data_IF_023201436256
#
_entry.id   IF_023201436256
#
_cell.length_a   1.000
_cell.length_b   1.000
_cell.length_c   1.000
_cell.angle_alpha   90.00
_cell.angle_beta   90.00
_cell.angle_gamma   90.00
#
_symmetry.space_group_name_H-M   'P 1'
#
loop_
_entity.id
_entity.type
_entity.pdbx_description
1 polymer ?
#
# COMPACT_ATOMS: atom_id res chain seq x y z
N UNK A 1 43.66 -19.46 -53.87
CA UNK A 1 45.21 -18.40 -54.40
C UNK A 1 44.20 -17.47 -53.10
N UNK A 2 44.97 -17.48 -52.04
CA UNK A 2 45.05 -16.39 -51.35
C UNK A 2 45.52 -15.10 -51.47
N UNK A 3 44.94 -14.17 -51.21
CA UNK A 3 45.41 -12.88 -50.70
C UNK A 3 44.84 -12.43 -49.53
N UNK A 4 45.28 -11.58 -48.74
CA UNK A 4 45.18 -11.28 -47.06
C UNK A 4 44.30 -9.76 -47.72
N UNK A 5 43.32 -9.90 -46.50
CA UNK A 5 43.35 -8.52 -46.58
C UNK A 5 43.39 -7.87 -45.18
N UNK A 6 44.28 -6.94 -44.97
CA UNK A 6 45.04 -6.14 -44.03
C UNK A 6 43.64 -5.60 -43.28
N UNK A 7 44.42 -5.64 -42.57
CA UNK A 7 43.77 -4.97 -40.64
C UNK A 7 44.71 -3.07 -40.42
N UNK A 8 42.84 -2.55 -40.51
CA UNK A 8 43.20 -1.00 -39.82
C UNK A 8 42.94 -0.05 -41.00
N UNK A 9 41.79 0.35 -41.28
CA UNK A 9 41.37 1.71 -41.67
C UNK A 9 40.87 2.20 -40.33
N UNK A 10 41.33 3.03 -39.63
CA UNK A 10 40.95 4.34 -38.68
C UNK A 10 39.61 4.80 -38.53
N UNK A 11 39.15 5.00 -37.40
CA UNK A 11 38.12 5.67 -36.89
C UNK A 11 38.12 7.35 -37.12
N UNK A 12 37.31 7.80 -37.84
CA UNK A 12 37.34 9.14 -38.31
C UNK A 12 35.70 9.66 -38.38
N UNK A 13 34.99 9.40 -37.44
CA UNK A 13 33.61 9.96 -37.23
C UNK A 13 33.87 11.68 -36.12
N UNK A 14 34.21 12.21 -36.69
CA UNK A 14 33.92 13.61 -36.31
C UNK A 14 32.87 14.51 -37.00
N UNK A 15 31.60 14.23 -36.66
CA UNK A 15 30.28 14.95 -37.15
C UNK A 15 29.75 15.29 -36.08
N UNK A 16 29.49 16.55 -35.80
CA UNK A 16 28.36 17.70 -34.81
C UNK A 16 27.50 17.64 -35.69
N UNK A 17 26.46 17.06 -35.22
CA UNK A 17 25.03 17.33 -35.96
C UNK A 17 24.15 16.95 -34.86
N UNK A 18 23.36 18.12 -34.33
CA UNK A 18 22.42 17.80 -33.07
C UNK A 18 21.49 16.95 -33.65
N UNK A 19 20.81 16.15 -32.44
CA UNK A 19 20.05 15.46 -32.86
C UNK A 19 18.14 16.24 -32.30
N UNK A 20 17.76 17.52 -32.73
CA UNK A 20 16.41 17.22 -32.53
C UNK A 20 15.31 16.64 -32.28
N UNK A 21 15.47 15.27 -31.35
CA UNK A 21 14.58 14.13 -31.85
C UNK A 21 13.04 14.95 -30.88
N UNK A 22 12.29 15.48 -31.37
CA UNK A 22 10.93 15.48 -30.56
C UNK A 22 9.78 13.92 -30.92
N UNK A 23 10.11 13.42 -30.32
CA UNK A 23 9.33 11.81 -30.44
C UNK A 23 9.15 12.16 -29.34
N UNK A 24 7.71 11.88 -28.68
CA UNK A 24 7.08 11.89 -27.27
C UNK A 24 7.40 10.83 -26.52
N UNK A 25 8.51 10.84 -25.47
CA UNK A 25 8.67 9.98 -24.29
C UNK A 25 8.23 10.95 -23.20
N UNK A 26 7.35 10.70 -22.25
CA UNK A 26 6.85 10.60 -20.96
C UNK A 26 8.33 10.49 -20.02
N UNK A 27 8.34 11.68 -19.69
CA UNK A 27 9.12 11.83 -18.27
C UNK A 27 10.01 10.82 -18.08
N UNK A 28 11.16 11.22 -18.52
CA UNK A 28 12.72 11.45 -18.04
C UNK A 28 13.16 12.47 -17.37
N UNK A 29 12.63 13.37 -17.37
CA UNK A 29 12.44 14.57 -16.80
C UNK A 29 12.14 14.77 -15.59
N UNK A 30 11.99 14.08 -14.68
CA UNK A 30 11.78 13.82 -13.18
C UNK A 30 12.88 12.80 -12.72
N UNK A 31 13.85 12.29 -13.15
CA UNK A 31 15.50 12.46 -13.13
C UNK A 31 16.39 13.19 -12.90
N UNK A 32 16.64 14.23 -13.41
CA UNK A 32 17.12 15.74 -13.94
C UNK A 32 16.65 17.00 -13.62
N UNK A 33 15.74 16.58 -12.37
CA UNK A 33 15.59 18.33 -11.53
C UNK A 33 16.73 18.28 -10.61
N UNK A 34 16.98 19.42 -10.72
CA UNK A 34 18.30 20.06 -10.59
C UNK A 34 18.68 19.84 -9.33
N UNK A 35 20.38 19.60 -9.15
CA UNK A 35 20.82 20.40 -8.08
C UNK A 35 20.40 21.64 -7.71
N UNK A 36 19.02 21.50 -7.03
CA UNK A 36 18.64 22.64 -5.80
C UNK A 36 18.92 22.45 -4.70
N UNK A 37 20.36 22.88 -4.26
CA UNK A 37 20.84 23.09 -3.23
C UNK A 37 20.18 23.78 -2.13
N UNK A 38 18.97 23.53 -2.32
CA UNK A 38 18.00 23.26 -1.39
C UNK A 38 16.77 22.33 -1.29
N UNK A 39 17.03 20.94 -1.84
CA UNK A 39 16.44 19.97 -1.84
C UNK A 39 15.79 20.09 -0.02
N UNK A 40 15.01 19.29 -0.24
CA UNK A 40 14.30 18.73 1.15
C UNK A 40 14.89 17.30 1.03
N UNK A 41 15.54 17.20 2.04
CA UNK A 41 16.61 15.62 2.22
C UNK A 41 15.81 14.71 2.87
N UNK A 42 14.55 15.53 3.00
CA UNK A 42 13.57 14.53 3.88
C UNK A 42 12.54 13.56 2.90
N UNK A 43 12.59 12.03 2.84
CA UNK A 43 12.05 11.12 2.46
C UNK A 43 11.16 10.36 2.87
N UNK A 44 10.28 10.00 2.12
CA UNK A 44 8.93 9.10 2.24
C UNK A 44 9.09 7.86 2.46
N UNK A 45 9.07 7.44 4.03
CA UNK A 45 9.65 5.78 3.93
C UNK A 45 8.06 5.09 3.87
N UNK A 46 7.85 4.08 3.86
CA UNK A 46 6.86 3.38 3.66
C UNK A 46 7.55 2.06 4.96
N UNK A 47 7.01 1.24 5.67
CA UNK A 47 7.30 0.14 6.47
C UNK A 47 6.19 -0.73 6.51
N UNK A 48 6.48 -1.45 5.97
CA UNK A 48 5.58 -2.91 6.12
C UNK A 48 5.87 -4.34 5.67
N UNK A 49 5.05 -5.00 6.05
CA UNK A 49 5.72 -6.69 5.90
C UNK A 49 6.67 -6.80 4.53
N UNK A 50 8.04 -7.47 4.22
CA UNK A 50 8.13 -7.74 3.17
C UNK A 50 7.76 -8.52 2.23
N UNK A 51 7.48 -8.57 0.99
CA UNK A 51 6.88 -9.04 -0.05
C UNK A 51 7.14 -10.70 -0.13
N UNK A 52 8.80 -11.34 0.29
CA UNK A 52 9.28 -12.42 0.12
C UNK A 52 8.15 -13.20 1.49
N UNK A 53 7.72 -12.31 3.22
CA UNK A 53 7.56 -12.63 3.88
C UNK A 53 5.89 -13.03 3.88
N UNK A 54 4.88 -12.07 3.26
CA UNK A 54 3.96 -12.40 2.35
C UNK A 54 3.54 -13.65 1.76
N UNK A 55 4.66 -13.69 0.91
CA UNK A 55 4.49 -15.03 -0.38
C UNK A 55 4.98 -16.06 0.40
N UNK A 56 5.62 -16.43 1.32
CA UNK A 56 5.77 -17.46 2.33
C UNK A 56 4.35 -17.64 3.03
N UNK A 57 4.04 -16.93 3.64
CA UNK A 57 2.23 -16.92 4.37
C UNK A 57 1.44 -17.15 3.25
N UNK A 58 1.41 -16.85 2.27
CA UNK A 58 0.66 -17.70 0.59
C UNK A 58 0.81 -18.73 0.40
N UNK A 59 2.04 -19.57 0.38
CA UNK A 59 2.12 -20.40 0.06
C UNK A 59 1.45 -21.96 1.38
N UNK A 60 1.92 -21.11 2.72
CA UNK A 60 1.23 -21.76 3.63
C UNK A 60 -0.03 -21.79 3.39
N UNK A 61 -0.83 -20.64 3.65
CA UNK A 61 -2.41 -20.80 2.84
C UNK A 61 -3.11 -21.63 2.05
N UNK A 62 -2.05 -21.43 0.98
CA UNK A 62 -2.45 -22.63 -0.21
C UNK A 62 -2.47 -24.19 0.16
N UNK A 63 -1.05 -23.94 0.90
CA UNK A 63 -0.80 -25.71 1.04
C UNK A 63 -1.42 -25.81 2.41
N UNK A 64 -2.33 -25.13 3.47
CA UNK A 64 -3.20 -25.19 4.28
C UNK A 64 -2.77 -25.94 5.54
N UNK A 65 -1.65 -25.50 5.78
CA UNK A 65 -0.45 -24.84 7.09
C UNK A 65 -1.50 -23.62 7.77
N UNK A 66 -1.67 -22.86 7.43
CA UNK A 66 -2.52 -21.69 8.30
C UNK A 66 -3.90 -21.63 7.32
N UNK A 67 -5.15 -21.28 7.84
CA UNK A 67 -5.88 -20.81 7.28
C UNK A 67 -6.20 -19.18 7.31
N UNK A 68 -7.33 -18.59 6.85
CA UNK A 68 -7.64 -17.26 6.03
C UNK A 68 -7.50 -16.48 7.21
N UNK A 69 -7.95 -16.55 8.30
CA UNK A 69 -8.01 -16.21 9.38
C UNK A 69 -6.27 -15.59 10.26
N UNK A 70 -5.82 -16.74 10.40
CA UNK A 70 -4.33 -17.44 10.64
C UNK A 70 -3.66 -16.36 9.66
N UNK A 71 -4.00 -16.22 8.22
CA UNK A 71 -2.84 -15.36 7.88
C UNK A 71 -3.01 -13.81 7.88
N UNK A 72 -4.42 -13.45 7.84
CA UNK A 72 -4.47 -11.92 8.41
C UNK A 72 -3.71 -11.19 9.57
N UNK A 73 -3.96 -12.46 10.38
CA UNK A 73 -3.42 -11.88 11.71
C UNK A 73 -1.75 -12.26 12.25
N UNK A 74 -1.03 -12.72 10.98
CA UNK A 74 0.43 -13.28 10.91
C UNK A 74 0.96 -12.15 10.53
N UNK A 75 0.09 -11.55 9.41
CA UNK A 75 0.71 -10.52 8.52
C UNK A 75 0.16 -9.39 9.31
N UNK A 76 -0.72 -9.05 10.16
CA UNK A 76 -1.03 -8.14 10.45
C UNK A 76 0.68 -7.93 11.92
N UNK A 77 0.91 -8.97 12.22
CA UNK A 77 1.57 -8.90 13.18
C UNK A 77 2.95 -8.89 12.98
N UNK A 78 3.63 -9.52 11.54
CA UNK A 78 4.55 -9.47 10.81
C UNK A 78 4.45 -7.77 10.64
N UNK A 79 3.56 -6.86 10.31
CA UNK A 79 3.77 -5.43 10.46
C UNK A 79 4.00 -4.85 11.20
N UNK A 80 3.39 -5.21 12.02
CA UNK A 80 3.66 -4.24 13.59
C UNK A 80 5.09 -4.43 13.59
N UNK A 81 6.01 -6.03 14.06
CA UNK A 81 7.22 -6.10 14.32
C UNK A 81 8.37 -5.72 13.35
N UNK A 82 7.93 -5.06 11.99
CA UNK A 82 8.45 -4.24 10.82
C UNK A 82 8.22 -2.56 11.58
N UNK A 83 7.22 -2.36 11.88
CA UNK A 83 7.16 -1.25 12.16
C UNK A 83 8.38 -0.86 13.39
N UNK A 84 7.95 -1.34 14.50
CA UNK A 84 8.67 -1.71 16.01
C UNK A 84 10.26 -1.80 15.53
N UNK A 85 10.70 -2.28 15.01
CA UNK A 85 12.02 -2.77 14.20
C UNK A 85 12.26 -1.59 13.68
N UNK A 86 11.76 -0.87 13.39
CA UNK A 86 12.19 0.77 12.01
C UNK A 86 12.32 1.76 13.31
N UNK A 87 11.22 1.78 14.58
CA UNK A 87 11.44 2.55 15.04
C UNK A 87 12.33 2.66 15.78
N UNK A 88 12.96 1.40 16.47
CA UNK A 88 13.94 0.97 17.01
C UNK A 88 15.17 1.51 16.45
N UNK A 89 15.41 1.40 14.86
CA UNK A 89 16.77 1.15 14.11
C UNK A 89 16.61 2.83 13.68
N UNK A 90 15.66 3.50 13.80
CA UNK A 90 15.55 5.04 14.26
C UNK A 90 16.45 5.29 14.98
N UNK A 91 16.09 5.24 16.22
CA UNK A 91 16.83 5.00 17.65
C UNK A 91 18.41 5.13 17.85
N UNK A 92 18.66 4.21 17.05
CA UNK A 92 19.83 3.48 16.82
C UNK A 92 20.92 4.13 16.05
N UNK A 93 20.22 4.81 14.86
CA UNK A 93 21.21 5.34 14.01
C UNK A 93 20.91 6.38 13.47
N UNK A 94 21.65 7.42 12.96
CA UNK A 94 21.84 8.55 12.15
C UNK A 94 20.56 8.68 11.76
N UNK A 95 19.21 8.33 12.02
CA UNK A 95 17.70 8.74 10.94
C UNK A 95 17.17 9.73 12.04
N UNK A 96 16.46 10.29 11.74
CA UNK A 96 15.47 11.09 12.45
C UNK A 96 13.93 11.00 11.20
N UNK A 97 12.61 10.44 12.81
CA UNK A 97 11.54 10.46 12.20
C UNK A 97 10.90 12.03 12.51
N UNK A 98 10.72 12.84 11.05
CA UNK A 98 10.08 13.94 10.96
C UNK A 98 8.39 14.33 11.23
N UNK A 99 8.26 13.32 10.71
CA UNK A 99 6.80 13.15 10.84
C UNK A 99 6.16 11.77 10.57
N UNK A 100 4.97 11.00 11.04
CA UNK A 100 4.05 10.00 10.82
C UNK A 100 2.97 9.86 10.66
N UNK A 101 2.23 9.42 9.90
CA UNK A 101 0.64 9.32 9.75
C UNK A 101 0.19 8.60 10.75
N UNK A 102 -0.67 8.90 11.42
CA UNK A 102 -1.93 8.03 11.93
C UNK A 102 -2.76 7.53 11.44
N UNK A 103 -3.13 8.42 10.41
CA UNK A 103 -4.04 7.52 8.84
C UNK A 103 -3.46 6.66 8.26
N UNK A 104 -2.19 6.20 8.03
CA UNK A 104 -1.77 5.07 7.25
C UNK A 104 -0.25 4.62 8.44
N UNK A 105 -0.65 3.41 8.39
CA UNK A 105 -0.23 3.00 9.40
C UNK A 105 1.50 2.86 8.56
N UNK A 106 2.32 2.84 9.08
CA UNK A 106 4.07 1.89 8.48
C UNK A 106 4.44 3.42 7.86
N UNK A 107 3.67 4.30 7.96
CA UNK A 107 3.95 5.90 6.93
C UNK A 107 5.27 6.95 7.08
N UNK A 108 6.20 7.29 6.84
CA UNK A 108 6.92 8.03 7.96
C UNK A 108 7.47 9.54 7.08
N UNK A 109 7.76 10.35 7.75
CA UNK A 109 8.73 11.25 6.61
C UNK A 109 10.36 11.22 7.42
N UNK A 110 11.19 10.87 7.01
CA UNK A 110 12.10 10.68 7.47
C UNK A 110 13.16 11.68 6.79
N UNK A 111 14.24 12.14 7.81
CA UNK A 111 15.55 12.79 7.15
C UNK A 111 16.78 11.87 8.01
N UNK A 112 17.90 11.90 7.31
CA UNK A 112 19.20 10.84 7.45
C UNK A 112 20.70 11.01 6.83
N UNK A 113 21.15 10.52 7.24
CA UNK A 113 22.65 9.74 6.23
C UNK A 113 22.03 9.51 5.43
N UNK A 114 22.45 9.24 4.28
CA UNK A 114 21.82 8.74 2.64
C UNK A 114 22.33 6.82 2.97
N UNK A 115 23.31 6.42 3.40
CA UNK A 115 23.83 5.09 3.75
C UNK A 115 22.84 4.45 5.01
N UNK A 116 22.92 5.19 6.30
CA UNK A 116 21.63 4.69 7.00
C UNK A 116 20.70 4.49 7.07
N UNK A 117 19.81 5.51 5.83
CA UNK A 117 18.66 4.85 5.12
C UNK A 117 19.04 3.80 4.24
N UNK A 118 19.65 3.73 3.22
CA UNK A 118 19.84 2.90 2.14
C UNK A 118 20.18 1.57 2.61
N UNK A 119 20.63 1.20 4.12
CA UNK A 119 20.69 0.08 5.26
C UNK A 119 19.69 0.20 5.45
N UNK A 120 18.61 0.47 5.96
CA UNK A 120 17.49 0.16 6.49
C UNK A 120 16.38 -0.25 4.77
N UNK A 121 16.92 0.50 3.88
CA UNK A 121 16.18 -0.47 2.66
C UNK A 121 16.34 -1.73 1.91
N UNK A 122 17.63 -1.72 2.55
CA UNK A 122 18.61 -3.00 1.74
C UNK A 122 18.57 -4.39 2.55
N UNK A 123 18.16 -4.02 3.74
CA UNK A 123 18.44 -5.45 4.77
C UNK A 123 17.63 -4.93 6.48
N UNK A 124 16.99 -4.20 6.59
CA UNK A 124 15.85 -3.75 7.35
C UNK A 124 14.31 -2.99 7.03
N UNK A 125 13.42 -2.98 8.09
CA UNK A 125 12.11 -2.96 7.81
C UNK A 125 11.36 -1.96 6.70
N UNK A 126 12.22 -1.21 5.90
CA UNK A 126 11.96 -0.47 5.03
C UNK A 126 11.33 -0.93 3.49
N UNK A 127 9.92 -1.24 3.12
CA UNK A 127 9.93 -1.48 1.84
C UNK A 127 10.41 -0.79 0.54
N UNK A 128 9.32 0.68 0.87
CA UNK A 128 9.76 1.54 -0.61
C UNK A 128 10.36 2.97 0.16
N UNK A 129 10.71 3.66 -0.44
CA UNK A 129 11.24 4.69 -0.28
C UNK A 129 10.59 6.07 -1.32
N UNK A 130 10.13 7.05 -1.35
CA UNK A 130 9.68 8.33 -2.00
C UNK A 130 10.17 9.28 -1.87
N UNK A 131 10.54 10.21 -2.59
CA UNK A 131 10.45 11.73 -2.75
C UNK A 131 9.75 12.35 -1.29
N UNK A 132 9.98 13.58 -0.47
CA UNK A 132 8.92 14.07 0.49
C UNK A 132 7.37 14.56 -0.06
N UNK A 133 7.34 14.57 -1.66
CA UNK A 133 6.08 15.30 -2.32
C UNK A 133 4.76 14.20 -2.12
N UNK A 134 5.58 12.40 -1.96
CA UNK A 134 4.62 12.01 -1.73
C UNK A 134 4.10 11.21 -0.03
N UNK A 135 4.32 11.75 -0.03
CA UNK A 135 3.72 11.50 1.96
C UNK A 135 2.18 12.33 2.04
N UNK A 136 2.11 13.84 1.39
CA UNK A 136 0.87 14.23 1.45
C UNK A 136 -0.19 13.10 0.44
N UNK A 137 0.88 12.95 -0.45
CA UNK A 137 -0.42 11.98 -2.05
C UNK A 137 -0.58 10.60 -1.78
N UNK A 138 0.40 10.17 -0.51
CA UNK A 138 -0.07 8.86 -0.07
C UNK A 138 -1.35 8.63 0.83
N UNK A 139 -1.49 9.61 1.84
CA UNK A 139 -2.52 10.31 2.99
C UNK A 139 -3.83 10.96 2.13
N UNK A 140 -3.93 11.49 1.48
CA UNK A 140 -4.71 12.23 0.66
C UNK A 140 -5.47 11.09 -0.59
N UNK A 141 -4.48 10.04 -0.83
CA UNK A 141 -5.16 8.74 -1.51
C UNK A 141 -6.21 7.97 -0.68
N UNK A 142 -5.65 7.83 0.53
CA UNK A 142 -5.85 6.47 1.40
C UNK A 142 -7.03 6.90 2.15
N UNK A 143 -7.42 8.34 2.38
CA UNK A 143 -8.10 8.95 2.36
C UNK A 143 -9.56 9.04 1.64
N UNK A 144 -9.52 9.49 -0.10
CA UNK A 144 -10.11 9.06 -1.07
C UNK A 144 -10.15 7.34 -1.13
N UNK A 145 -9.84 6.34 -0.54
CA UNK A 145 -10.73 5.08 -0.45
C UNK A 145 -11.32 4.79 0.19
N UNK A 146 -10.82 5.33 1.37
CA UNK A 146 -11.57 5.65 3.01
C UNK A 146 -13.17 6.44 2.91
N UNK A 147 -13.79 6.44 1.13
CA UNK A 147 -14.85 7.43 1.05
C UNK A 147 -16.37 6.38 2.08
N UNK A 148 -16.89 7.19 2.34
CA UNK A 148 -18.12 7.05 3.69
C UNK A 148 -17.96 5.39 3.81
N UNK A 149 -17.81 4.57 4.78
CA UNK A 149 -18.20 3.50 5.55
C UNK A 149 -19.63 3.88 5.01
N UNK A 150 -20.73 3.15 4.23
CA UNK A 150 -22.10 3.24 5.19
C UNK A 150 -22.07 2.58 6.51
N UNK A 151 -22.78 3.89 6.86
CA UNK A 151 -23.11 3.42 8.31
C UNK A 151 -24.35 2.00 8.77
N UNK A 152 -23.71 0.69 8.70
CA UNK A 152 -24.48 -0.59 8.38
C UNK A 152 -24.42 -0.33 10.26
N UNK A 153 -25.25 0.10 10.89
CA UNK A 153 -25.65 -0.98 12.17
C UNK A 153 -26.11 0.44 13.39
N UNK A 154 -27.69 0.34 13.46
CA UNK A 154 -28.08 0.16 14.76
C UNK A 154 -29.73 -0.14 14.43
N UNK A 155 -29.97 -1.31 14.23
CA UNK A 155 -31.12 -2.16 15.19
C UNK A 155 -31.78 -3.23 14.73
N UNK A 156 -30.61 -4.13 14.75
CA UNK A 156 -31.11 -5.92 14.91
C UNK A 156 -31.45 -6.12 16.53
N UNK A 157 -32.20 -5.77 16.87
CA UNK A 157 -32.63 -6.27 18.21
C UNK A 157 -33.28 -7.64 18.29
N UNK A 158 -32.52 -8.78 18.57
CA UNK A 158 -32.83 -9.99 18.73
C UNK A 158 -32.63 -10.22 20.41
N UNK A 159 -34.06 -10.21 20.66
CA UNK A 159 -33.76 -10.76 22.15
C UNK A 159 -35.30 -11.80 22.45
N UNK A 160 -34.35 -12.74 23.18
CA UNK A 160 -36.08 -13.90 22.92
C UNK A 160 -36.84 -13.72 24.36
N UNK A 161 -38.09 -14.85 24.49
CA UNK A 161 -39.02 -14.86 25.55
C UNK A 161 -40.18 -13.92 26.06
N UNK A 162 -41.32 -14.68 26.23
CA UNK A 162 -41.65 -15.83 26.92
C UNK A 162 -43.17 -16.28 26.48
N UNK A 163 -43.13 -17.21 26.82
CA UNK A 163 -44.84 -18.25 26.43
C UNK A 163 -45.62 -17.95 27.30
N UNK A 164 -47.24 -17.24 26.49
CA UNK A 164 -48.51 -17.84 27.22
C UNK A 164 -49.42 -18.13 26.53
N UNK A 165 -50.63 -19.04 26.99
CA UNK A 165 -51.13 -19.80 25.92
C UNK A 165 -53.01 -18.50 25.80
N UNK A 166 -53.38 -18.65 24.76
CA UNK A 166 -55.51 -18.67 24.43
C UNK A 166 -55.70 -18.98 23.37
N UNK A 167 -56.24 -20.63 23.56
CA UNK A 167 -57.39 -20.76 22.57
C UNK A 167 -58.23 -20.23 21.92
N UNK A 168 -58.51 -20.68 21.04
CA UNK A 168 -60.47 -20.42 20.72
C UNK A 168 -60.22 -20.01 19.12
N UNK A 169 -60.61 -21.16 17.91
CA UNK A 169 -61.66 -21.25 17.80
C UNK A 169 -62.29 -21.08 16.88
N UNK A 170 -61.99 -21.39 15.54
CA UNK A 170 -63.05 -22.20 15.05
C UNK A 170 -64.24 -21.74 14.42
N UNK A 171 -64.80 -20.92 13.23
CA UNK A 171 -65.47 -21.20 12.11
C UNK A 171 -65.16 -19.62 11.08
N UNK A 172 -65.76 -20.16 9.39
CA UNK A 172 -66.66 -21.25 9.14
C UNK A 172 -67.36 -19.94 8.23
N UNK A 173 -67.38 -20.66 7.03
CA UNK A 173 -68.22 -19.44 5.62
C UNK A 173 -68.54 -18.37 5.51
N UNK A 174 -67.98 -18.10 4.55
CA UNK A 174 -68.61 -17.54 3.18
C UNK A 174 -70.12 -16.92 3.22
N UNK A 175 -70.66 -15.41 2.67
CA UNK A 175 -71.63 -15.45 1.61
C UNK A 175 -72.69 -14.51 2.04
N UNK A 176 -73.08 -13.29 1.36
CA UNK A 176 -74.03 -12.45 0.91
C UNK A 176 -74.98 -11.53 1.85
N UNK A 177 -74.93 -10.41 1.16
CA UNK A 177 -75.90 -9.98 0.55
C UNK A 177 -76.73 -8.80 1.22
N UNK A 178 -76.87 -7.44 1.56
CA UNK A 178 -78.11 -6.78 1.71
C UNK A 178 -78.18 -6.05 2.37
N UNK A 179 -78.94 -4.30 2.08
CA UNK A 179 -79.60 -3.53 2.87
C UNK A 179 -79.35 -2.67 3.62
N UNK A 180 -79.58 -1.63 3.59
CA UNK A 180 -80.49 -0.40 3.28
C UNK A 180 -80.47 0.49 4.31
N UNK A 181 -80.73 1.92 4.67
CA UNK A 181 -80.99 3.01 4.63
C UNK A 181 -80.15 4.17 4.60
#
# INVERSE_FOLDING_TARGET
>A
MTTEHDRRRFLRIAGTGAAASIAGCTDASLLNQDEDENGDDRLTAVVDVAQADVEELYDQLESGEIDRVEFQEEVEQRRQDAIDEFESYVDEEDVTVEESSDEVEGLYLIDGDDGAILGALRSGPLTVLYGSEAYDLIIEQQQQQQGPVPEEGAENETANEDTDESENGDDGSADDDSSDS
#
